data_IF_154054871463
#
_entry.id   IF_154054871463
#
_cell.length_a   1.000
_cell.length_b   1.000
_cell.length_c   1.000
_cell.angle_alpha   90.00
_cell.angle_beta   90.00
_cell.angle_gamma   90.00
#
_symmetry.space_group_name_H-M   'P 1'
#
loop_
_entity.id
_entity.type
_entity.pdbx_description
1 polymer ?
#
# COMPACT_ATOMS: atom_id res chain seq x y z
N UNK A 1 -9.36 -25.00 -42.31
CA UNK A 1 -8.78 -23.34 -42.46
C UNK A 1 -7.23 -23.40 -42.53
N UNK A 2 -6.23 -22.98 -43.24
CA UNK A 2 -5.17 -22.75 -43.29
C UNK A 2 -4.78 -21.72 -42.65
N UNK A 3 -3.25 -22.22 -41.61
CA UNK A 3 -3.05 -21.61 -40.48
C UNK A 3 -2.03 -20.35 -41.26
N UNK A 4 -2.39 -19.07 -40.67
CA UNK A 4 -2.42 -18.03 -40.91
C UNK A 4 -0.61 -17.58 -40.99
N UNK A 5 -0.12 -18.11 -40.16
CA UNK A 5 1.62 -18.31 -39.64
C UNK A 5 2.28 -18.84 -40.35
N UNK A 6 1.56 -19.99 -41.17
CA UNK A 6 2.30 -20.80 -42.32
C UNK A 6 1.83 -19.93 -43.76
N UNK A 7 1.19 -19.22 -43.96
CA UNK A 7 1.13 -18.35 -45.21
C UNK A 7 2.50 -17.52 -45.16
N UNK A 8 2.93 -17.73 -47.08
CA UNK A 8 4.21 -17.27 -47.06
C UNK A 8 3.68 -15.81 -48.15
N UNK A 9 4.02 -14.52 -47.30
CA UNK A 9 3.91 -13.35 -48.09
C UNK A 9 3.30 -13.14 -49.88
N UNK A 10 4.98 -14.28 -50.37
CA UNK A 10 5.10 -14.44 -51.87
C UNK A 10 4.26 -15.38 -52.25
N UNK A 11 2.93 -15.67 -51.33
CA UNK A 11 2.10 -17.11 -52.32
C UNK A 11 0.23 -16.40 -52.42
N UNK A 12 0.18 -14.85 -51.70
CA UNK A 12 -0.84 -14.11 -51.82
C UNK A 12 -1.02 -13.35 -52.67
N UNK A 13 -1.94 -13.59 -53.10
CA UNK A 13 -1.58 -12.87 -54.79
C UNK A 13 -2.31 -11.04 -54.62
N UNK A 14 -2.97 -11.08 -53.53
CA UNK A 14 -3.24 -9.42 -53.39
C UNK A 14 -2.07 -8.74 -52.36
N UNK A 15 -1.42 -8.21 -53.17
CA UNK A 15 -0.35 -6.89 -53.11
C UNK A 15 -0.36 -6.35 -51.31
N UNK A 16 -1.79 -5.79 -51.45
CA UNK A 16 -2.35 -4.96 -50.07
C UNK A 16 -2.04 -6.25 -48.84
N UNK A 17 -1.86 -7.29 -49.44
CA UNK A 17 -2.81 -8.59 -48.06
C UNK A 17 -1.17 -8.86 -47.83
N UNK A 18 -0.43 -8.93 -48.67
CA UNK A 18 1.35 -9.18 -49.03
C UNK A 18 2.42 -9.05 -48.29
N UNK A 19 1.65 -7.56 -48.75
CA UNK A 19 2.70 -6.43 -47.88
C UNK A 19 2.35 -6.54 -46.62
N UNK A 20 1.10 -6.35 -46.08
CA UNK A 20 0.49 -6.56 -44.44
C UNK A 20 1.15 -8.06 -43.33
N UNK A 21 0.82 -9.02 -44.25
CA UNK A 21 1.34 -10.54 -43.72
C UNK A 21 2.93 -10.04 -43.53
N UNK A 22 3.70 -9.59 -44.49
CA UNK A 22 5.32 -9.04 -44.36
C UNK A 22 5.92 -8.73 -43.71
N UNK A 23 4.97 -6.96 -43.41
CA UNK A 23 5.46 -6.37 -42.08
C UNK A 23 5.03 -6.91 -40.40
N UNK A 24 3.81 -7.95 -40.52
CA UNK A 24 3.26 -8.51 -39.63
C UNK A 24 4.28 -9.57 -38.87
N UNK A 25 4.97 -10.44 -39.98
CA UNK A 25 6.31 -10.94 -39.38
C UNK A 25 7.15 -10.17 -39.59
N UNK A 26 7.76 -9.29 -40.09
CA UNK A 26 8.93 -8.68 -40.04
C UNK A 26 8.96 -8.02 -38.04
N UNK A 27 7.76 -7.36 -37.90
CA UNK A 27 7.19 -7.25 -36.84
C UNK A 27 6.95 -7.86 -35.51
N UNK A 28 6.57 -9.10 -35.56
CA UNK A 28 6.04 -10.51 -34.53
C UNK A 28 7.73 -10.75 -34.18
N UNK A 29 8.25 -10.81 -35.32
CA UNK A 29 10.27 -10.75 -34.93
C UNK A 29 10.59 -10.88 -33.68
N UNK A 30 11.22 -9.02 -33.32
CA UNK A 30 11.88 -8.79 -32.19
C UNK A 30 11.62 -7.25 -31.55
N UNK A 31 10.96 -7.72 -30.55
CA UNK A 31 11.38 -6.52 -29.08
C UNK A 31 11.13 -5.44 -29.00
N UNK A 32 10.25 -4.98 -30.10
CA UNK A 32 10.27 -3.28 -30.29
C UNK A 32 8.61 -2.91 -29.06
N UNK A 33 7.71 -3.64 -29.38
CA UNK A 33 6.54 -3.37 -28.60
C UNK A 33 6.53 -3.71 -26.88
N UNK A 34 7.98 -4.10 -26.75
CA UNK A 34 7.76 -4.77 -25.26
C UNK A 34 8.52 -4.00 -24.27
N UNK A 35 9.15 -2.70 -24.94
CA UNK A 35 9.44 -1.43 -24.14
C UNK A 35 8.72 -0.63 -23.79
N UNK A 36 8.04 0.20 -24.37
CA UNK A 36 7.14 1.33 -24.06
C UNK A 36 6.23 1.18 -23.03
N UNK A 37 5.42 -0.86 -23.64
CA UNK A 37 4.42 -1.36 -22.68
C UNK A 37 4.71 -1.60 -21.58
N UNK A 38 6.21 -2.17 -21.39
CA UNK A 38 6.54 -2.73 -19.93
C UNK A 38 7.07 -1.42 -19.14
N UNK A 39 7.48 -0.44 -19.71
CA UNK A 39 7.84 0.50 -18.93
C UNK A 39 6.70 1.65 -18.78
N UNK A 40 5.35 1.29 -19.07
CA UNK A 40 3.92 1.94 -18.23
C UNK A 40 3.53 0.77 -17.31
N UNK A 41 3.69 -0.47 -17.90
CA UNK A 41 2.94 -1.46 -16.84
C UNK A 41 4.02 -1.20 -15.27
N UNK A 42 5.31 -0.94 -15.49
CA UNK A 42 6.75 -0.88 -14.59
C UNK A 42 6.01 0.31 -13.72
N UNK A 43 6.17 1.45 -14.16
CA UNK A 43 5.61 2.69 -13.74
C UNK A 43 4.67 2.40 -12.94
N UNK A 44 3.37 1.77 -13.50
CA UNK A 44 2.06 1.77 -12.88
C UNK A 44 1.82 0.95 -11.64
N UNK A 45 2.93 0.12 -11.99
CA UNK A 45 3.54 -1.19 -10.71
C UNK A 45 3.76 -0.76 -9.84
N UNK A 46 4.76 0.44 -10.19
CA UNK A 46 5.60 1.04 -9.17
C UNK A 46 4.64 2.40 -7.98
N UNK A 47 4.16 3.25 -8.96
CA UNK A 47 3.21 3.62 -8.34
C UNK A 47 2.40 3.51 -7.08
N UNK A 48 1.44 1.85 -7.53
CA UNK A 48 1.08 1.34 -6.92
C UNK A 48 1.33 0.64 -5.61
N UNK A 49 3.27 0.40 -5.60
CA UNK A 49 3.35 0.19 -4.61
C UNK A 49 3.98 0.85 -3.56
N UNK A 50 4.38 2.10 -4.44
CA UNK A 50 4.85 3.29 -3.57
C UNK A 50 3.52 3.84 -2.69
N UNK A 51 1.91 3.98 -3.49
CA UNK A 51 0.85 4.41 -2.53
C UNK A 51 0.78 3.19 -1.57
N UNK A 52 0.57 2.10 -1.64
CA UNK A 52 0.19 1.20 -0.57
C UNK A 52 1.50 1.82 0.28
N UNK A 53 2.69 1.61 0.19
CA UNK A 53 3.96 1.44 1.14
C UNK A 53 3.82 2.60 2.10
N UNK A 54 2.89 3.73 1.22
CA UNK A 54 3.18 4.88 2.37
C UNK A 54 1.40 5.20 3.12
N UNK A 55 0.59 4.72 2.29
CA UNK A 55 -0.41 4.19 3.17
C UNK A 55 -0.25 3.95 4.32
N UNK A 56 -0.22 2.61 4.39
CA UNK A 56 0.35 1.40 5.61
C UNK A 56 1.30 1.88 6.45
N UNK A 57 2.43 2.59 6.09
CA UNK A 57 3.58 3.42 6.60
C UNK A 57 3.32 4.59 7.41
N UNK A 58 2.46 5.43 7.07
CA UNK A 58 1.49 6.31 7.76
C UNK A 58 0.72 5.77 8.76
N UNK A 59 -0.35 5.24 8.38
CA UNK A 59 -0.78 4.50 9.19
C UNK A 59 -0.33 4.03 10.86
N UNK A 60 0.67 3.11 10.27
CA UNK A 60 1.21 2.54 11.66
C UNK A 60 1.97 3.42 12.21
N UNK A 61 2.54 4.61 11.42
CA UNK A 61 3.10 5.39 12.25
C UNK A 61 2.58 6.20 13.30
N UNK A 62 1.41 6.68 12.51
CA UNK A 62 0.19 7.38 13.76
C UNK A 62 -0.32 6.77 14.76
N UNK A 63 -0.80 5.16 14.54
CA UNK A 63 -0.94 4.08 15.61
C UNK A 63 0.39 4.28 16.78
N UNK A 64 1.22 3.89 16.26
CA UNK A 64 2.90 4.17 17.31
C UNK A 64 2.78 5.09 17.73
N UNK A 65 2.41 6.51 17.14
CA UNK A 65 2.70 7.80 17.66
C UNK A 65 1.97 7.64 19.18
N UNK A 66 0.54 7.59 18.60
CA UNK A 66 -0.81 7.73 19.55
C UNK A 66 -0.60 6.73 20.70
N UNK A 67 -0.02 5.14 20.54
CA UNK A 67 0.30 4.42 21.19
C UNK A 67 1.44 4.46 22.21
N UNK A 68 2.68 5.61 21.87
CA UNK A 68 3.74 6.02 22.55
C UNK A 68 3.10 7.14 23.34
N UNK A 69 2.22 8.08 23.27
CA UNK A 69 1.72 8.98 23.85
C UNK A 69 0.77 8.35 24.74
N UNK A 70 -0.12 7.35 24.90
CA UNK A 70 -0.64 6.91 25.38
C UNK A 70 -0.01 6.53 27.00
N UNK A 71 1.14 5.14 26.40
CA UNK A 71 2.03 4.76 27.19
C UNK A 71 2.89 6.02 28.28
N UNK A 72 2.86 6.88 27.68
CA UNK A 72 3.84 8.13 28.62
C UNK A 72 2.52 8.45 29.96
N UNK A 73 1.34 8.76 29.45
CA UNK A 73 0.45 9.11 30.09
C UNK A 73 0.13 8.03 31.37
N UNK A 74 -0.35 6.58 30.51
CA UNK A 74 -0.14 5.56 31.44
C UNK A 74 1.07 5.69 32.58
N UNK A 75 2.25 5.93 32.22
CA UNK A 75 3.37 5.92 33.47
C UNK A 75 3.58 6.87 34.48
N UNK A 76 2.98 8.35 33.49
CA UNK A 76 2.74 9.60 34.65
C UNK A 76 1.22 9.01 35.52
N UNK A 77 0.09 8.24 35.27
CA UNK A 77 -0.72 8.69 36.69
C UNK A 77 -0.22 7.42 37.25
N UNK A 78 0.42 6.00 37.07
CA UNK A 78 0.83 5.18 37.64
C UNK A 78 1.95 5.31 39.08
N UNK A 79 2.78 6.61 38.29
CA UNK A 79 3.80 7.58 39.04
C UNK A 79 2.58 8.33 40.16
N UNK A 80 1.78 8.86 40.28
CA UNK A 80 0.92 9.67 40.71
C UNK A 80 1.11 11.28 40.33
N UNK A 81 1.71 11.32 39.32
CA UNK A 81 2.60 12.03 38.49
C UNK A 81 1.17 12.67 37.94
N UNK A 82 0.72 12.40 37.25
CA UNK A 82 -0.60 13.21 36.73
C UNK A 82 -1.88 12.79 37.51
N UNK A 83 -2.98 13.63 37.43
CA UNK A 83 -4.19 13.09 37.62
C UNK A 83 -4.89 12.09 36.83
N UNK A 84 -5.60 11.34 37.06
CA UNK A 84 -6.18 10.27 36.11
C UNK A 84 -7.07 10.77 34.96
N UNK A 85 -7.94 11.74 35.52
CA UNK A 85 -9.33 12.79 34.94
C UNK A 85 -7.97 13.32 34.18
N UNK A 86 -7.23 14.35 34.00
CA UNK A 86 -6.78 15.00 33.42
C UNK A 86 -5.95 13.95 32.09
N UNK A 87 -5.28 13.12 32.48
CA UNK A 87 -5.04 12.11 31.80
C UNK A 87 -5.95 11.58 30.51
N UNK A 88 -7.01 11.37 31.03
CA UNK A 88 -8.11 11.01 30.28
C UNK A 88 -8.42 11.81 28.97
N UNK A 89 -8.83 13.43 29.82
CA UNK A 89 -9.04 14.06 28.87
C UNK A 89 -7.68 14.88 27.25
N UNK A 90 -6.48 14.13 28.27
CA UNK A 90 -5.80 14.50 26.86
C UNK A 90 -5.31 13.13 26.01
N UNK A 91 -5.47 11.98 26.38
CA UNK A 91 -5.88 11.11 25.61
C UNK A 91 -7.49 11.15 24.63
N UNK A 92 -8.25 11.89 25.06
CA UNK A 92 -9.56 12.40 24.34
C UNK A 92 -10.69 11.36 24.27
N UNK A 93 -10.60 10.36 25.59
CA UNK A 93 -11.30 9.42 26.04
C UNK A 93 -11.87 9.63 27.49
N UNK A 94 -13.14 9.01 27.54
CA UNK A 94 -13.50 9.04 29.19
C UNK A 94 -12.68 8.35 29.87
N UNK A 95 -13.14 8.38 31.61
CA UNK A 95 -12.12 8.20 32.27
C UNK A 95 -12.29 6.53 32.63
N UNK A 96 -13.20 6.09 32.51
CA UNK A 96 -14.00 4.39 32.44
C UNK A 96 -13.31 3.53 31.69
N UNK A 97 -12.67 4.55 30.03
CA UNK A 97 -12.45 4.17 28.97
C UNK A 97 -10.38 3.88 28.91
N UNK A 98 -10.17 5.13 29.54
CA UNK A 98 -8.69 5.30 29.67
C UNK A 98 -8.19 4.08 31.10
N UNK A 99 -8.72 4.33 32.25
CA UNK A 99 -8.46 3.15 33.15
C UNK A 99 -8.36 1.38 32.57
N UNK A 100 -9.40 1.46 31.77
CA UNK A 100 -9.53 -0.05 30.90
C UNK A 100 -8.60 -0.27 30.34
N UNK A 101 -8.02 0.83 29.58
CA UNK A 101 -7.13 0.64 28.44
C UNK A 101 -5.61 0.52 29.57
N UNK A 102 -5.86 1.62 30.74
CA UNK A 102 -4.58 1.09 31.68
C UNK A 102 -4.21 -0.22 32.33
N UNK A 103 -5.54 -0.81 32.61
CA UNK A 103 -5.58 -2.52 33.45
C UNK A 103 -4.91 -3.12 32.10
N UNK A 104 -5.22 -2.73 30.79
CA UNK A 104 -4.97 -3.94 29.66
C UNK A 104 -3.41 -3.49 29.29
N UNK A 105 -2.74 -2.69 29.58
CA UNK A 105 -1.62 -2.47 29.42
C UNK A 105 -0.65 -2.75 30.44
N UNK A 106 -1.30 -3.78 31.64
CA UNK A 106 -0.93 -3.96 32.61
C UNK A 106 -0.06 -2.65 33.63
N UNK A 107 -0.75 -1.04 33.62
CA UNK A 107 -0.33 0.02 33.90
C UNK A 107 -1.53 -0.26 35.67
N UNK A 108 -0.76 0.08 36.85
CA UNK A 108 -1.40 0.26 38.09
C UNK A 108 -2.35 1.36 37.97
N UNK A 109 -3.48 1.35 38.36
CA UNK A 109 -4.69 1.85 38.00
C UNK A 109 -4.59 2.68 40.35
N UNK A 110 -4.02 4.15 40.26
CA UNK A 110 -4.26 5.16 41.46
C UNK A 110 -5.49 4.85 41.85
N UNK A 111 -5.28 4.41 43.17
CA UNK A 111 -6.95 4.64 44.02
C UNK A 111 -7.29 6.20 44.08
N UNK A 112 -8.47 6.28 44.04
CA UNK A 112 -9.32 7.55 44.16
C UNK A 112 -9.26 7.66 45.75
N UNK A 113 -8.31 8.70 46.30
CA UNK A 113 -8.34 8.92 47.46
C UNK A 113 -9.04 10.29 47.62
#
# INVERSE_FOLDING_TARGET
>A
MKDFHQCRPEQIESETLSKAVAYYKEKEGRGAMSEAVRQYAMEYAKEYAKEYAKEYGEEQKEEGILQGKNNMLYSLVSKGRLKIDVAAEEANVSLGEFEKSMEEAGYKIPELV
#
